data_IF_920293927207
#
_entry.id   IF_920293927207
#
_cell.length_a   1.000
_cell.length_b   1.000
_cell.length_c   1.000
_cell.angle_alpha   90.00
_cell.angle_beta   90.00
_cell.angle_gamma   90.00
#
_symmetry.space_group_name_H-M   'P 1'
#
loop_
_entity.id
_entity.type
_entity.pdbx_description
1 polymer ?
#
# COMPACT_ATOMS: atom_id res chain seq x y z
N UNK A 1 -27.84 4.78 5.78
CA UNK A 1 -26.83 3.09 5.71
C UNK A 1 -27.37 2.32 4.95
N UNK A 2 -26.41 2.10 3.47
CA UNK A 2 -26.86 1.05 2.91
C UNK A 2 -26.78 -0.28 3.20
N UNK A 3 -27.21 -1.55 3.38
CA UNK A 3 -26.99 -2.50 3.64
C UNK A 3 -26.54 -3.48 2.61
N UNK A 4 -25.40 -4.14 2.91
CA UNK A 4 -24.95 -4.68 2.00
C UNK A 4 -24.29 -5.93 2.02
N UNK A 5 -25.38 -6.76 3.17
CA UNK A 5 -24.94 -8.08 3.56
C UNK A 5 -25.26 -9.13 2.57
N UNK A 6 -26.02 -9.13 1.38
CA UNK A 6 -26.06 -9.99 -0.12
C UNK A 6 -24.26 -9.85 -0.67
N UNK A 7 -24.35 -8.78 -0.79
CA UNK A 7 -22.99 -8.47 -1.04
C UNK A 7 -21.63 -9.21 -0.36
N UNK A 8 -21.67 -8.83 0.80
CA UNK A 8 -20.57 -8.96 1.84
C UNK A 8 -20.76 -10.71 1.98
N UNK A 9 -21.89 -11.46 2.03
CA UNK A 9 -21.97 -12.70 1.96
C UNK A 9 -21.33 -13.49 0.96
N UNK A 10 -21.27 -12.67 -0.80
CA UNK A 10 -21.02 -13.47 -1.86
C UNK A 10 -19.69 -13.52 -1.94
N UNK A 11 -18.60 -12.66 -0.88
CA UNK A 11 -17.44 -12.71 -1.62
C UNK A 11 -16.49 -13.74 -1.13
N UNK A 12 -15.33 -13.45 -1.70
CA UNK A 12 -14.72 -15.18 -1.01
C UNK A 12 -13.66 -14.11 0.17
N UNK A 13 -13.83 -15.59 0.78
CA UNK A 13 -12.77 -15.35 1.69
C UNK A 13 -11.29 -15.09 1.32
N UNK A 14 -10.84 -14.00 1.89
CA UNK A 14 -9.43 -13.91 1.46
C UNK A 14 -8.72 -14.34 2.59
N UNK A 15 -7.47 -14.52 2.34
CA UNK A 15 -6.16 -15.32 2.82
C UNK A 15 -4.82 -14.68 2.76
N UNK A 16 -4.00 -14.33 3.50
CA UNK A 16 -2.59 -13.08 3.55
C UNK A 16 -1.66 -14.87 2.50
N UNK A 17 -2.26 -16.03 2.36
CA UNK A 17 -1.72 -17.41 1.81
C UNK A 17 -2.04 -16.90 0.15
N UNK A 18 -3.24 -16.31 -0.13
CA UNK A 18 -3.62 -16.32 -1.33
C UNK A 18 -3.12 -15.47 -2.60
N UNK A 19 -1.60 -15.08 -2.22
CA UNK A 19 -0.68 -14.52 -3.22
C UNK A 19 -0.30 -15.38 -3.78
N UNK A 20 -0.86 -16.65 -4.29
CA UNK A 20 -0.20 -17.80 -5.27
C UNK A 20 -1.50 -18.02 -5.85
N UNK A 21 -2.67 -17.43 -5.57
CA UNK A 21 -4.05 -18.27 -6.31
C UNK A 21 -4.28 -18.05 -7.61
N UNK A 22 -3.86 -18.35 -8.47
CA UNK A 22 -3.74 -18.68 -10.26
C UNK A 22 -4.81 -18.16 -10.57
N UNK A 23 -5.92 -18.15 -9.69
CA UNK A 23 -7.40 -18.24 -10.79
C UNK A 23 -8.03 -16.90 -9.90
N UNK A 24 -7.38 -15.73 -9.37
CA UNK A 24 -8.03 -14.61 -8.34
C UNK A 24 -8.29 -13.70 -9.59
N UNK A 25 -9.49 -13.17 -9.77
CA UNK A 25 -9.64 -12.33 -10.73
C UNK A 25 -10.07 -10.54 -9.83
N UNK A 26 -9.06 -10.36 -9.19
CA UNK A 26 -9.13 -8.95 -8.86
C UNK A 26 -9.82 -7.74 -9.21
N UNK A 27 -9.44 -7.53 -10.58
CA UNK A 27 -10.15 -6.57 -10.95
C UNK A 27 -11.27 -7.16 -11.37
N UNK A 28 -11.97 -7.96 -11.75
CA UNK A 28 -13.45 -8.47 -11.95
C UNK A 28 -13.97 -8.80 -10.91
N UNK A 29 -13.55 -8.99 -9.25
CA UNK A 29 -14.32 -8.53 -8.21
C UNK A 29 -14.39 -7.17 -7.64
N UNK A 30 -13.74 -6.12 -7.74
CA UNK A 30 -14.07 -4.87 -7.74
C UNK A 30 -15.09 -4.37 -8.83
N UNK A 31 -14.60 -4.84 -9.98
CA UNK A 31 -16.11 -4.29 -11.22
C UNK A 31 -17.27 -4.82 -10.63
N UNK A 32 -17.35 -6.21 -9.95
CA UNK A 32 -18.64 -6.70 -9.83
C UNK A 32 -19.26 -6.09 -8.18
N UNK A 33 -17.90 -5.85 -7.26
CA UNK A 33 -18.81 -5.01 -5.95
C UNK A 33 -18.90 -3.56 -6.86
N UNK A 34 -18.33 -2.87 -7.75
CA UNK A 34 -18.84 -1.54 -8.40
C UNK A 34 -20.17 -1.55 -8.76
N UNK A 35 -20.63 -2.44 -9.07
CA UNK A 35 -21.62 -2.54 -10.39
C UNK A 35 -23.11 -3.12 -9.16
N UNK A 36 -22.94 -3.42 -7.99
CA UNK A 36 -23.46 -3.70 -6.75
C UNK A 36 -23.60 -2.28 -5.68
N UNK A 37 -22.92 -1.67 -6.11
CA UNK A 37 -23.05 -0.04 -5.20
C UNK A 37 -23.79 0.86 -5.61
N UNK A 38 -24.52 1.67 -4.41
CA UNK A 38 -25.21 2.84 -4.70
C UNK A 38 -23.89 3.66 -5.30
N UNK A 39 -24.56 4.85 -5.95
CA UNK A 39 -23.74 5.21 -6.65
C UNK A 39 -22.78 6.53 -5.70
N UNK A 40 -23.38 6.54 -4.31
CA UNK A 40 -22.48 7.62 -3.79
C UNK A 40 -21.45 6.25 -3.25
N UNK A 41 -21.18 5.22 -2.90
CA UNK A 41 -20.25 4.53 -2.36
C UNK A 41 -19.46 3.95 -3.35
N UNK A 42 -19.89 3.93 -4.72
CA UNK A 42 -19.20 3.80 -5.67
C UNK A 42 -18.35 4.95 -5.88
N UNK A 43 -18.15 6.11 -5.44
CA UNK A 43 -17.52 7.18 -5.02
C UNK A 43 -16.43 6.82 -4.12
N UNK A 44 -16.84 6.37 -2.83
CA UNK A 44 -16.13 6.19 -1.69
C UNK A 44 -14.76 5.10 -2.50
N UNK A 45 -15.21 3.98 -3.40
CA UNK A 45 -14.86 2.85 -3.71
C UNK A 45 -13.61 2.96 -4.68
N UNK A 46 -14.16 4.11 -5.31
CA UNK A 46 -13.09 5.28 -6.55
C UNK A 46 -12.04 5.54 -5.75
N UNK A 47 -12.55 6.56 -4.45
CA UNK A 47 -11.69 7.40 -3.96
C UNK A 47 -10.01 6.49 -3.33
N UNK A 48 -10.98 5.40 -2.95
CA UNK A 48 -10.04 4.29 -2.09
C UNK A 48 -9.02 3.32 -3.56
N UNK A 49 -9.38 3.14 -4.40
CA UNK A 49 -9.03 3.01 -5.57
C UNK A 49 -7.40 4.41 -6.30
N UNK A 50 -7.93 5.36 -6.32
CA UNK A 50 -7.40 6.13 -6.14
C UNK A 50 -5.77 6.11 -5.41
N UNK A 51 -5.87 5.85 -3.98
CA UNK A 51 -4.63 5.75 -3.56
C UNK A 51 -3.93 4.73 -3.49
N UNK A 52 -4.26 3.91 -4.99
CA UNK A 52 -3.52 2.79 -5.21
C UNK A 52 -3.08 3.25 -6.86
N UNK A 53 -3.14 4.28 -7.02
CA UNK A 53 -2.51 4.75 -8.00
C UNK A 53 -1.16 5.17 -7.80
N UNK A 54 -0.16 5.50 -8.64
CA UNK A 54 0.93 6.00 -8.10
C UNK A 54 1.19 7.49 -8.70
N UNK A 55 0.32 7.79 -9.38
CA UNK A 55 0.26 9.37 -10.51
C UNK A 55 -0.44 10.27 -9.21
N UNK A 56 -1.74 9.58 -8.69
CA UNK A 56 -2.57 10.09 -8.10
C UNK A 56 -2.28 10.22 -6.33
N UNK A 57 -1.11 9.44 -5.89
CA UNK A 57 -0.66 9.48 -4.23
C UNK A 57 0.19 10.66 -4.35
N UNK A 58 -0.16 11.55 -4.06
CA UNK A 58 0.30 12.98 -3.67
C UNK A 58 0.00 13.62 -2.65
N UNK A 59 0.31 14.50 -2.22
CA UNK A 59 0.10 15.85 -0.43
C UNK A 59 -1.17 16.07 -0.67
N UNK A 60 -2.32 16.25 -2.16
CA UNK A 60 -3.38 16.51 -1.99
C UNK A 60 -4.25 15.87 -2.17
N UNK A 61 -3.93 14.47 -2.29
CA UNK A 61 -4.56 13.48 -2.25
C UNK A 61 -5.29 13.35 -1.03
N UNK A 62 -3.63 13.19 -0.10
CA UNK A 62 -3.75 12.57 1.48
C UNK A 62 -4.49 14.08 2.16
N UNK A 63 -4.35 15.19 1.97
CA UNK A 63 -5.19 16.13 2.37
C UNK A 63 -6.71 15.90 2.29
N UNK A 64 -7.01 15.59 0.98
CA UNK A 64 -8.48 14.74 0.23
C UNK A 64 -8.70 13.96 1.85
N UNK A 65 -7.61 12.71 1.70
CA UNK A 65 -8.18 11.44 2.11
C UNK A 65 -8.13 11.95 4.01
N UNK A 66 -7.57 12.42 4.39
CA UNK A 66 -7.39 12.79 6.00
C UNK A 66 -9.15 13.68 6.26
N UNK A 67 -8.96 14.55 5.40
CA UNK A 67 -10.19 15.47 5.29
C UNK A 67 -11.38 15.08 5.33
N UNK A 68 -11.64 13.46 5.05
CA UNK A 68 -12.61 12.03 4.44
C UNK A 68 -13.70 12.20 5.05
N UNK A 69 -14.91 12.27 5.13
CA UNK A 69 -16.24 11.81 6.05
C UNK A 69 -16.25 10.52 6.69
N UNK A 70 -15.43 9.98 5.37
CA UNK A 70 -15.74 8.43 6.01
C UNK A 70 -14.84 7.50 6.38
N UNK A 71 -14.94 7.39 7.55
CA UNK A 71 -14.05 6.60 8.89
C UNK A 71 -13.00 5.60 8.23
N UNK A 72 -13.50 4.78 7.59
CA UNK A 72 -12.24 3.72 7.00
C UNK A 72 -11.29 4.43 6.03
N UNK A 73 -11.89 5.34 4.79
CA UNK A 73 -10.70 5.88 4.33
C UNK A 73 -10.14 6.94 4.97
N UNK A 74 -10.50 7.55 6.11
CA UNK A 74 -9.86 8.70 6.85
C UNK A 74 -8.81 8.21 7.85
N UNK A 75 -8.54 6.83 8.04
CA UNK A 75 -8.04 6.06 9.01
C UNK A 75 -7.14 5.45 8.62
N UNK A 76 -7.33 4.45 7.08
CA UNK A 76 -6.54 3.97 6.71
C UNK A 76 -5.38 4.76 5.69
N UNK A 77 -6.23 5.64 5.03
CA UNK A 77 -4.96 7.22 4.45
C UNK A 77 -4.26 7.48 5.33
N UNK A 78 -4.65 7.70 6.74
CA UNK A 78 -3.94 8.25 8.12
C UNK A 78 -2.86 6.92 8.14
N UNK A 79 -3.32 5.95 8.06
CA UNK A 79 -2.02 4.74 8.60
C UNK A 79 -0.66 4.78 7.13
N UNK A 80 -1.81 4.84 5.81
CA UNK A 80 -0.76 4.82 4.94
C UNK A 80 0.16 5.58 4.71
N UNK A 81 0.08 6.87 4.66
CA UNK A 81 0.87 8.08 5.26
C UNK A 81 1.87 7.86 6.03
N UNK A 82 1.39 7.63 7.19
CA UNK A 82 2.48 7.43 8.29
C UNK A 82 3.57 6.53 8.26
N UNK A 83 3.22 5.27 7.25
CA UNK A 83 3.87 4.22 7.29
C UNK A 83 4.54 4.53 5.82
N UNK A 84 4.29 5.32 4.99
CA UNK A 84 5.59 5.52 3.84
C UNK A 84 6.32 6.72 4.46
N UNK A 85 5.76 7.36 5.50
CA UNK A 85 6.83 8.54 5.55
C UNK A 85 7.81 7.58 6.75
N UNK A 86 7.61 6.73 7.46
CA UNK A 86 8.82 6.21 7.91
C UNK A 86 9.28 5.09 7.51
N UNK A 87 8.98 5.18 5.87
CA UNK A 87 9.88 4.08 4.95
C UNK A 87 10.34 4.56 4.45
N UNK A 88 10.17 6.11 3.86
CA UNK A 88 10.78 6.83 3.49
C UNK A 88 12.35 7.60 3.87
N UNK A 89 11.89 8.04 5.31
CA UNK A 89 12.90 8.51 6.86
C UNK A 89 13.91 7.42 6.98
N UNK A 90 13.65 5.73 7.12
CA UNK A 90 14.35 4.68 6.60
C UNK A 90 15.24 4.38 6.30
N UNK A 91 14.32 4.45 4.72
CA UNK A 91 15.68 4.58 3.31
C UNK A 91 16.47 6.21 3.05
N UNK A 92 16.14 7.14 3.84
CA UNK A 92 16.94 7.67 3.36
C UNK A 92 18.26 8.09 4.55
N UNK A 93 18.08 7.46 6.07
CA UNK A 93 19.06 6.89 7.01
C UNK A 93 19.94 6.14 6.37
N UNK A 94 19.41 5.26 5.99
CA UNK A 94 20.41 3.80 5.21
C UNK A 94 21.56 4.94 3.62
N UNK A 95 20.61 5.54 3.31
CA UNK A 95 21.47 6.20 1.99
C UNK A 95 22.06 7.39 2.64
N UNK A 96 21.97 7.73 3.70
CA UNK A 96 22.66 8.84 4.20
C UNK A 96 22.47 10.40 3.63
N UNK A 97 21.06 10.35 3.54
CA UNK A 97 20.52 11.53 3.29
C UNK A 97 19.49 12.36 4.15
N UNK A 98 19.61 13.84 4.34
CA UNK A 98 18.33 13.74 4.99
C UNK A 98 17.29 13.35 5.53
N UNK A 99 16.48 12.74 6.20
CA UNK A 99 15.71 11.63 7.18
C UNK A 99 14.61 12.69 6.84
N UNK A 100 13.69 13.90 6.23
CA UNK A 100 12.45 14.09 5.85
C UNK A 100 12.72 14.37 4.27
N UNK A 101 13.45 14.18 3.51
CA UNK A 101 13.72 14.23 1.95
C UNK A 101 12.63 13.25 1.34
N UNK A 102 11.90 13.67 0.30
CA UNK A 102 10.94 12.94 -0.57
C UNK A 102 9.62 12.31 0.68
N UNK A 103 9.50 13.37 2.22
CA UNK A 103 8.77 12.74 2.88
C UNK A 103 7.42 13.48 2.19
N UNK A 104 5.93 13.46 2.83
CA UNK A 104 5.21 13.64 2.37
C UNK A 104 4.71 15.01 3.75
N UNK A 105 4.90 15.83 3.98
CA UNK A 105 4.36 16.68 5.25
C UNK A 105 3.17 17.71 5.40
N UNK A 106 2.36 17.48 6.26
CA UNK A 106 1.20 17.99 6.02
C UNK A 106 1.30 18.81 7.42
N UNK A 107 0.30 20.14 6.97
CA UNK A 107 0.47 21.54 7.82
C UNK A 107 -0.63 20.80 9.18
N UNK A 108 -0.72 20.65 10.42
CA UNK A 108 -0.89 20.36 11.78
C UNK A 108 -0.78 19.26 12.07
N UNK A 109 -0.11 18.67 11.21
CA UNK A 109 0.23 17.14 11.64
C UNK A 109 1.91 16.91 12.28
N UNK A 110 1.97 17.68 12.45
CA UNK A 110 3.85 17.76 12.59
C UNK A 110 3.80 16.57 14.18
N UNK A 111 2.90 16.91 15.08
CA UNK A 111 2.59 16.32 16.27
C UNK A 111 1.79 14.80 16.36
N UNK A 112 1.49 14.51 15.27
CA UNK A 112 0.38 13.00 14.87
C UNK A 112 1.41 11.72 15.36
N UNK A 113 0.71 11.18 16.49
CA UNK A 113 1.44 10.16 17.02
C UNK A 113 1.27 8.37 15.54
N UNK A 114 2.09 7.60 15.69
CA UNK A 114 2.31 6.30 15.13
C UNK A 114 2.03 5.53 15.19
N UNK A 115 0.92 5.30 16.22
CA UNK A 115 1.28 3.95 17.23
C UNK A 115 2.04 2.77 16.76
N UNK A 116 1.70 2.05 15.33
CA UNK A 116 2.57 1.57 14.66
C UNK A 116 4.14 1.49 14.33
N UNK A 117 4.88 2.94 14.50
CA UNK A 117 5.84 2.94 14.13
C UNK A 117 7.27 2.15 14.18
N UNK A 118 6.90 1.81 15.74
CA UNK A 118 8.61 0.90 16.40
C UNK A 118 8.64 -0.50 15.67
N UNK A 119 7.18 -0.85 15.12
CA UNK A 119 6.90 -2.05 15.23
C UNK A 119 7.25 -2.26 13.16
N UNK A 120 6.84 -0.81 12.48
CA UNK A 120 7.27 -0.30 10.71
C UNK A 120 8.68 -0.45 10.78
N UNK A 121 9.63 0.28 12.13
CA UNK A 121 11.38 0.36 11.90
C UNK A 121 11.36 -1.22 12.51
N UNK A 122 11.32 -1.48 13.23
CA UNK A 122 11.86 -3.25 13.28
C UNK A 122 11.62 -4.08 12.06
N UNK A 123 10.62 -3.89 11.10
CA UNK A 123 10.56 -4.82 9.91
C UNK A 123 11.16 -4.26 9.22
N UNK A 124 11.49 -2.77 8.94
CA UNK A 124 12.45 -2.15 7.71
C UNK A 124 14.18 -3.06 8.38
N UNK A 125 14.18 -2.73 9.40
CA UNK A 125 15.48 -3.11 9.73
C UNK A 125 16.20 -4.88 9.44
N UNK A 126 15.09 -5.62 8.51
CA UNK A 126 14.91 -6.79 8.18
C UNK A 126 16.08 -7.47 7.13
N UNK A 127 17.00 -7.91 6.92
CA UNK A 127 17.82 -8.35 5.86
C UNK A 127 17.04 -8.69 4.78
N UNK A 128 16.28 -9.30 4.96
CA UNK A 128 15.58 -10.18 3.89
C UNK A 128 14.35 -9.44 3.40
N UNK A 129 14.31 -8.28 1.94
CA UNK A 129 13.46 -7.90 1.33
C UNK A 129 12.00 -8.56 1.28
N UNK A 130 12.31 -9.61 0.66
CA UNK A 130 11.01 -10.20 0.82
C UNK A 130 10.39 -10.49 1.74
N UNK A 131 10.94 -10.96 2.76
CA UNK A 131 10.14 -11.11 4.11
C UNK A 131 9.95 -9.75 5.15
N UNK A 132 10.68 -8.65 4.62
CA UNK A 132 9.90 -7.40 4.99
C UNK A 132 9.10 -6.73 4.12
N UNK A 133 9.05 -7.47 3.01
CA UNK A 133 7.85 -6.79 2.38
C UNK A 133 6.61 -7.26 2.38
N UNK A 134 6.35 -8.97 2.80
CA UNK A 134 5.81 -9.87 3.61
C UNK A 134 5.00 -9.20 4.78
N UNK A 135 6.22 -8.70 5.64
CA UNK A 135 5.88 -7.79 7.15
C UNK A 135 4.89 -6.43 7.17
N UNK A 136 5.39 -6.07 6.24
CA UNK A 136 4.80 -4.78 6.04
C UNK A 136 3.71 -5.07 5.58
N UNK A 137 2.93 -5.76 4.58
CA UNK A 137 1.30 -6.29 4.39
C UNK A 137 1.35 -6.65 5.66
N UNK A 138 1.76 -7.47 6.14
CA UNK A 138 1.38 -8.17 7.68
C UNK A 138 0.49 -6.95 8.30
N UNK A 139 1.41 -6.33 8.45
CA UNK A 139 0.75 -4.75 9.18
C UNK A 139 -0.30 -4.22 8.72
N UNK A 140 -0.21 -3.45 7.22
CA UNK A 140 -1.75 -3.20 6.28
C UNK A 140 -2.76 -4.26 6.66
N UNK A 141 -2.83 -4.99 6.74
CA UNK A 141 -3.45 -6.50 6.34
C UNK A 141 -4.31 -6.21 7.92
N UNK A 142 -3.18 -6.65 9.21
CA UNK A 142 -3.79 -5.93 10.39
C UNK A 142 -4.67 -4.72 10.49
N UNK A 143 -3.94 -3.95 10.57
CA UNK A 143 -4.86 -2.49 10.26
C UNK A 143 -5.76 -2.39 9.62
N UNK A 144 -6.21 -2.80 8.53
CA UNK A 144 -7.46 -3.12 8.03
C UNK A 144 -8.53 -3.85 8.57
N UNK A 145 -8.21 -4.93 9.50
CA UNK A 145 -8.85 -5.85 10.52
C UNK A 145 -9.54 -5.04 11.49
N UNK A 146 -8.25 -4.23 12.27
CA UNK A 146 -8.54 -3.17 13.49
C UNK A 146 -9.78 -1.97 12.95
N UNK A 147 -9.28 -1.67 11.53
CA UNK A 147 -10.39 -0.38 11.41
C UNK A 147 -11.76 -0.97 11.14
N UNK A 148 -11.93 -2.21 10.66
CA UNK A 148 -13.57 -2.52 10.42
C UNK A 148 -13.72 -3.88 10.84
N UNK A 149 -12.90 -3.84 12.49
CA UNK A 149 -13.35 -5.09 13.71
C UNK A 149 -15.11 -5.08 13.83
N UNK A 150 -15.48 -3.44 13.66
CA UNK A 150 -17.40 -3.64 14.04
C UNK A 150 -18.11 -3.37 12.78
N UNK A 151 -17.64 -3.60 11.72
CA UNK A 151 -17.95 -3.39 10.41
C UNK A 151 -18.64 -4.90 9.87
N UNK A 152 -19.95 -4.64 9.53
CA UNK A 152 -20.52 -6.19 8.91
C UNK A 152 -20.64 -6.55 7.75
N UNK A 153 -21.81 -5.36 7.39
CA UNK A 153 -22.58 -5.69 6.63
C UNK A 153 -22.65 -4.13 5.52
N UNK A 154 -21.89 -3.07 6.36
CA UNK A 154 -22.06 -1.20 5.43
C UNK A 154 -20.91 -1.87 4.74
N UNK A 155 -20.52 0.25 3.96
CA UNK A 155 -19.40 0.06 2.76
C UNK A 155 -18.17 -0.08 3.87
N UNK A 156 -17.87 0.20 4.72
CA UNK A 156 -16.53 0.22 5.39
C UNK A 156 -16.03 -1.59 5.40
N UNK A 157 -17.12 -2.52 5.46
CA UNK A 157 -16.17 -3.74 5.19
C UNK A 157 -15.61 -4.18 3.91
N UNK A 158 -16.69 -3.68 3.13
CA UNK A 158 -16.23 -3.33 1.46
C UNK A 158 -15.04 -2.73 1.33
N UNK A 159 -14.84 -1.95 1.38
CA UNK A 159 -13.62 -0.87 1.75
C UNK A 159 -12.56 -2.09 1.91
N UNK A 160 -12.79 -2.42 3.07
CA UNK A 160 -11.92 -3.05 3.76
C UNK A 160 -11.56 -4.55 3.00
N UNK A 161 -12.73 -5.34 2.44
CA UNK A 161 -12.05 -6.49 1.91
C UNK A 161 -11.36 -5.69 0.19
N UNK A 162 -11.82 -4.82 0.11
CA UNK A 162 -10.92 -4.49 -1.61
C UNK A 162 -9.67 -3.88 -1.15
N UNK A 163 -9.36 -3.54 0.35
CA UNK A 163 -7.85 -2.67 0.50
C UNK A 163 -6.92 -4.17 0.65
N UNK A 164 -7.60 -5.04 1.35
CA UNK A 164 -6.78 -6.68 1.36
C UNK A 164 -6.53 -6.91 0.08
N UNK A 165 -7.65 -7.28 -1.02
CA UNK A 165 -7.89 -7.61 -2.66
C UNK A 165 -6.82 -6.88 -2.91
N UNK A 166 -6.58 -5.63 -2.65
CA UNK A 166 -5.21 -4.52 -3.56
C UNK A 166 -3.99 -5.18 -3.21
N UNK A 167 -3.72 -5.46 -1.72
CA UNK A 167 -2.22 -6.50 -1.18
C UNK A 167 -2.45 -7.73 -1.74
N UNK A 168 -3.02 -8.47 -2.00
CA UNK A 168 -3.00 -9.90 -2.82
C UNK A 168 -2.54 -9.84 -4.10
N UNK A 169 -3.56 -8.73 -5.03
CA UNK A 169 -3.08 -8.20 -5.92
C UNK A 169 -1.86 -8.06 -6.72
N UNK A 170 -1.25 -7.27 -5.83
CA UNK A 170 -0.12 -6.83 -5.99
C UNK A 170 1.24 -7.98 -6.29
N UNK A 171 0.45 -8.71 -5.01
CA UNK A 171 1.78 -10.14 -4.97
C UNK A 171 1.64 -11.09 -6.56
N UNK A 172 0.01 -11.06 -6.89
CA UNK A 172 -0.06 -12.04 -8.17
C UNK A 172 0.50 -11.12 -9.55
N UNK A 173 0.65 -9.95 -9.44
CA UNK A 173 0.88 -9.48 -10.49
C UNK A 173 2.74 -9.54 -10.59
N UNK A 174 3.42 -9.29 -9.16
CA UNK A 174 4.73 -9.57 -9.31
C UNK A 174 5.48 -11.16 -9.93
N UNK A 175 5.54 -10.77 -11.07
CA UNK A 175 6.20 -11.91 -12.07
C UNK A 175 7.72 -11.94 -11.92
N UNK A 176 8.07 -13.02 -11.45
CA UNK A 176 9.75 -13.49 -10.99
C UNK A 176 10.65 -13.07 -11.90
N UNK A 177 10.10 -14.14 -13.36
CA UNK A 177 11.28 -14.06 -14.35
C UNK A 177 11.39 -12.16 -14.98
N UNK A 178 10.37 -11.30 -14.98
CA UNK A 178 10.42 -9.91 -15.41
C UNK A 178 11.31 -9.43 -13.97
N UNK A 179 11.49 -9.94 -12.79
CA UNK A 179 12.09 -9.38 -11.44
C UNK A 179 13.70 -9.46 -12.09
N UNK A 180 13.49 -11.26 -12.21
CA UNK A 180 14.89 -11.50 -12.43
C UNK A 180 15.60 -10.79 -13.73
N UNK A 181 14.79 -10.36 -14.85
CA UNK A 181 15.56 -9.36 -15.84
C UNK A 181 16.02 -8.02 -15.50
N UNK A 182 14.90 -7.42 -14.36
CA UNK A 182 14.93 -6.21 -14.23
C UNK A 182 16.34 -5.85 -13.34
N UNK A 183 16.45 -7.23 -12.22
CA UNK A 183 17.51 -7.24 -11.27
C UNK A 183 18.73 -7.13 -12.05
N UNK A 184 18.83 -8.19 -13.49
CA UNK A 184 20.23 -8.60 -14.27
C UNK A 184 20.61 -6.94 -14.91
N UNK A 185 19.85 -6.17 -15.46
CA UNK A 185 19.83 -5.14 -16.16
C UNK A 185 20.71 -3.69 -15.53
N UNK A 186 19.86 -3.87 -13.88
CA UNK A 186 20.16 -2.76 -13.22
C UNK A 186 21.43 -2.85 -12.36
N UNK A 187 21.88 -4.41 -12.73
CA UNK A 187 23.19 -4.89 -11.99
C UNK A 187 24.39 -4.97 -13.07
N UNK A 188 24.02 -4.76 -14.38
CA UNK A 188 24.74 -4.29 -15.17
C UNK A 188 24.74 -2.39 -15.95
N UNK A 189 23.93 -2.15 -15.56
CA UNK A 189 23.93 -0.35 -15.12
C UNK A 189 25.00 0.14 -14.11
N UNK A 190 25.01 -0.77 -13.10
CA UNK A 190 25.65 -0.51 -12.29
C UNK A 190 27.18 -1.06 -12.03
N UNK A 191 27.64 -2.00 -13.07
CA UNK A 191 28.94 -1.93 -13.24
C UNK A 191 29.12 -1.27 -14.47
N UNK A 192 28.52 -0.89 -15.68
CA UNK A 192 29.13 -0.18 -16.53
C UNK A 192 29.01 0.81 -16.41
N UNK A 193 28.63 2.14 -15.39
CA UNK A 193 28.91 2.88 -14.45
C UNK A 193 30.28 3.04 -13.32
N UNK A 194 30.38 1.55 -12.70
CA UNK A 194 31.92 1.74 -12.33
C UNK A 194 33.03 1.42 -13.56
N UNK A 195 32.87 0.85 -14.35
CA UNK A 195 33.93 0.78 -15.32
C UNK A 195 34.31 1.85 -15.81
N UNK A 196 33.45 2.79 -16.50
CA UNK A 196 33.22 4.43 -16.97
C UNK A 196 34.14 5.31 -15.79
N UNK A 197 33.92 4.76 -14.47
CA UNK A 197 34.67 5.52 -14.03
C UNK A 197 35.93 5.66 -13.77
N UNK A 198 36.20 3.99 -13.44
CA UNK A 198 37.79 3.73 -13.62
C UNK A 198 38.22 4.05 -14.63
N UNK A 199 38.24 4.32 -16.22
CA UNK A 199 38.45 4.91 -17.19
C UNK A 199 38.84 6.60 -16.92
N UNK A 200 37.50 7.21 -16.21
CA UNK A 200 37.85 8.30 -16.29
C UNK A 200 38.97 8.93 -14.78
N UNK A 201 39.20 7.91 -14.43
CA UNK A 201 40.73 8.26 -13.44
C UNK A 201 41.33 7.81 -13.70
N UNK A 202 42.50 7.15 -14.84
CA UNK A 202 43.45 6.08 -15.16
C UNK A 202 43.71 7.35 -16.37
N UNK A 203 43.15 8.86 -16.63
CA UNK A 203 44.21 9.74 -17.38
C UNK A 203 44.28 11.13 -16.91
#
# INVERSE_FOLDING_TARGET
MDNYEYIVASLPVLRQEDVRAENLDAAGLVDGIREQLSGRDQVLLDFLLDGYDPDKLNKDFYVRALAHKNRFLREWFSFDLDLRNTTVAYLNRQLRREEDRDMIVLEGREEAEFPEQATAEAILQGIDILKRERSLDDLRWSKVDEITIQDYFDIEAILGFVAKLKIIDRWLQLDPETGRVLFRRMVEDIRSTYDNKKQDIAI
#
